data_IF_456806087334
#
_entry.id   IF_456806087334
#
_cell.length_a   1.000
_cell.length_b   1.000
_cell.length_c   1.000
_cell.angle_alpha   90.00
_cell.angle_beta   90.00
_cell.angle_gamma   90.00
#
_symmetry.space_group_name_H-M   'P 1'
#
loop_
_entity.id
_entity.type
_entity.pdbx_description
1 polymer ?
#
# COMPACT_ATOMS: atom_id res chain seq x y z
N UNK A 1 -5.61 16.40 16.95
CA UNK A 1 -5.39 14.93 16.87
C UNK A 1 -6.67 14.15 16.28
N UNK A 2 -7.46 14.31 16.94
CA UNK A 2 -8.64 13.76 16.63
C UNK A 2 -9.68 14.52 14.94
N UNK A 3 -9.35 15.62 14.31
CA UNK A 3 -10.07 16.16 13.97
C UNK A 3 -9.29 16.03 12.21
N UNK A 4 -7.95 15.80 12.92
CA UNK A 4 -7.17 15.66 11.47
C UNK A 4 -7.34 14.04 11.13
N UNK A 5 -7.64 13.07 12.42
CA UNK A 5 -7.93 11.89 11.76
C UNK A 5 -9.06 11.34 11.11
N UNK A 6 -10.25 12.40 11.82
CA UNK A 6 -11.02 12.40 10.96
C UNK A 6 -11.46 13.00 9.50
N UNK A 7 -10.54 13.70 9.16
CA UNK A 7 -10.46 14.38 7.93
C UNK A 7 -9.86 13.30 7.12
N UNK A 8 -8.89 12.83 7.27
CA UNK A 8 -8.11 11.69 6.56
C UNK A 8 -8.99 10.28 6.48
N UNK A 9 -9.87 10.14 7.13
CA UNK A 9 -10.51 9.29 7.05
C UNK A 9 -11.97 9.51 6.11
N UNK A 10 -12.30 10.26 6.38
CA UNK A 10 -13.25 10.87 5.52
C UNK A 10 -12.44 10.88 4.07
N UNK A 11 -11.41 11.51 3.63
CA UNK A 11 -11.05 11.59 2.29
C UNK A 11 -10.69 10.43 1.98
N UNK A 12 -9.96 9.23 2.77
CA UNK A 12 -9.77 7.96 2.38
C UNK A 12 -10.79 7.19 1.51
N UNK A 13 -12.13 7.24 2.67
CA UNK A 13 -13.11 6.56 2.15
C UNK A 13 -13.64 6.98 0.81
N UNK A 14 -13.63 8.09 0.72
CA UNK A 14 -14.13 8.62 -0.80
C UNK A 14 -13.34 8.03 -1.74
N UNK A 15 -12.05 7.57 -2.42
CA UNK A 15 -10.95 6.50 -2.87
C UNK A 15 -11.16 5.46 -2.83
N UNK A 16 -10.89 5.10 -1.19
CA UNK A 16 -10.98 3.24 -1.49
C UNK A 16 -12.39 3.28 -0.47
N UNK A 17 -13.36 2.10 -0.36
CA UNK A 17 -13.99 1.34 0.64
C UNK A 17 -13.70 1.22 1.51
N UNK A 18 -13.51 2.03 2.71
CA UNK A 18 -13.28 1.62 4.21
C UNK A 18 -13.79 0.18 4.77
N UNK A 19 -14.73 -0.67 4.09
CA UNK A 19 -14.84 -1.94 4.28
C UNK A 19 -13.92 -2.40 4.11
N UNK A 20 -13.19 -2.35 3.28
CA UNK A 20 -12.26 -3.59 2.30
C UNK A 20 -10.63 -3.47 3.62
N UNK A 21 -10.85 -2.19 3.83
CA UNK A 21 -9.69 -1.58 4.73
C UNK A 21 -9.66 -2.65 6.39
N UNK A 22 -11.30 -2.76 6.64
CA UNK A 22 -11.38 -3.38 8.13
C UNK A 22 -11.18 -4.94 7.81
N UNK A 23 -11.13 -5.64 6.72
CA UNK A 23 -10.30 -6.92 6.42
C UNK A 23 -8.72 -7.38 7.76
N UNK A 24 -8.17 -6.08 6.87
CA UNK A 24 -6.78 -5.89 7.66
C UNK A 24 -6.60 -5.63 9.31
N UNK A 25 -5.55 -6.37 10.12
CA UNK A 25 -5.09 -5.84 11.14
C UNK A 25 -4.34 -4.74 10.76
N UNK A 26 -3.91 -4.14 11.96
CA UNK A 26 -3.45 -2.55 12.12
C UNK A 26 -1.86 -2.61 11.30
N UNK A 27 -1.08 -4.26 11.48
CA UNK A 27 0.01 -4.64 10.83
C UNK A 27 -0.03 -5.29 9.46
N UNK A 28 -0.94 -5.39 8.98
CA UNK A 28 -0.86 -5.78 7.86
C UNK A 28 -1.26 -4.61 6.71
N UNK A 29 -2.55 -3.98 7.63
CA UNK A 29 -2.74 -2.55 7.04
C UNK A 29 -1.33 -1.54 6.81
N UNK A 30 -0.45 -1.28 7.46
CA UNK A 30 1.14 -0.90 7.25
C UNK A 30 1.60 -1.53 6.70
N UNK A 31 1.52 -2.14 6.08
CA UNK A 31 2.17 -3.92 5.17
C UNK A 31 1.69 -3.18 3.53
N UNK A 32 -0.02 -2.97 3.56
CA UNK A 32 -0.34 -2.52 2.65
C UNK A 32 0.05 -1.50 2.19
N UNK A 33 0.38 -0.05 3.28
CA UNK A 33 0.25 1.14 2.62
C UNK A 33 1.75 1.33 2.49
N UNK A 34 2.36 0.79 2.90
CA UNK A 34 4.16 0.90 2.91
C UNK A 34 4.97 -0.23 2.54
N UNK A 35 4.78 -1.36 2.57
CA UNK A 35 5.07 -2.14 1.69
C UNK A 35 5.82 -3.34 3.04
N UNK A 36 6.13 -4.56 1.94
CA UNK A 36 6.40 -5.74 3.18
C UNK A 36 8.03 -4.90 3.87
N UNK A 37 8.08 -5.41 5.36
CA UNK A 37 9.22 -5.35 5.46
C UNK A 37 10.02 -6.81 5.42
N UNK A 38 10.18 -7.05 4.00
CA UNK A 38 11.23 -7.49 3.52
C UNK A 38 12.76 -7.21 2.82
N UNK A 39 13.36 -8.03 2.86
CA UNK A 39 15.30 -7.83 1.92
C UNK A 39 14.48 -7.69 0.40
N UNK A 40 14.93 -6.48 -0.07
CA UNK A 40 14.71 -6.70 -1.58
C UNK A 40 15.48 -7.72 -2.42
N UNK A 41 14.57 -8.54 -2.82
CA UNK A 41 14.62 -9.64 -3.54
C UNK A 41 15.15 -8.90 -5.12
N UNK A 42 16.62 -8.53 -5.56
CA UNK A 42 16.82 -8.41 -6.91
C UNK A 42 16.89 -9.30 -8.07
N UNK A 43 16.61 -10.72 -7.78
CA UNK A 43 16.15 -11.71 -8.75
C UNK A 43 15.07 -11.42 -9.14
N UNK A 44 13.93 -11.25 -8.54
CA UNK A 44 12.37 -11.04 -8.41
C UNK A 44 12.03 -9.84 -9.06
N UNK A 45 12.78 -8.74 -8.55
CA UNK A 45 12.92 -7.40 -9.44
C UNK A 45 13.18 -7.36 -10.84
N UNK A 46 14.25 -7.84 -10.76
CA UNK A 46 14.68 -8.34 -12.33
C UNK A 46 14.08 -8.82 -13.16
N UNK A 47 13.18 -10.15 -12.49
CA UNK A 47 12.14 -11.29 -13.54
C UNK A 47 10.89 -10.05 -14.35
N UNK A 48 10.69 -9.25 -12.75
CA UNK A 48 9.53 -8.75 -12.92
C UNK A 48 9.41 -7.04 -14.10
N UNK A 49 10.89 -6.77 -14.58
CA UNK A 49 10.82 -5.48 -14.92
C UNK A 49 11.07 -5.96 -16.61
N UNK A 50 10.63 -4.97 -17.12
CA UNK A 50 9.96 -4.71 -18.61
C UNK A 50 10.66 -3.75 -18.91
N UNK A 51 11.31 -4.26 -20.05
CA UNK A 51 12.63 -3.16 -20.52
C UNK A 51 11.42 -2.23 -21.51
N UNK A 52 11.40 -1.32 -22.17
CA UNK A 52 10.66 -0.57 -23.24
C UNK A 52 12.16 0.55 -24.05
N UNK A 53 11.85 0.07 -25.05
CA UNK A 53 12.63 0.26 -26.20
C UNK A 53 13.48 -0.66 -26.80
N UNK A 54 14.93 -0.68 -27.64
CA UNK A 54 15.61 -1.42 -28.45
C UNK A 54 16.94 -2.29 -27.28
N UNK A 55 16.19 -1.91 -25.84
CA UNK A 55 17.01 -2.77 -24.78
C UNK A 55 16.96 -4.35 -24.48
#
# INVERSE_FOLDING_TARGET
IHPQVRAFVAGLNDVVCIDWLRLFDAEELQTLISGADTLIDVNDLRQHTVYAGIY
#
